data_IF_010401111763
#
_entry.id   IF_010401111763
#
_cell.length_a   1.000
_cell.length_b   1.000
_cell.length_c   1.000
_cell.angle_alpha   90.00
_cell.angle_beta   90.00
_cell.angle_gamma   90.00
#
_symmetry.space_group_name_H-M   'P 1'
#
loop_
_entity.id
_entity.type
_entity.pdbx_description
1 polymer ?
#
# COMPACT_ATOMS: atom_id res chain seq x y z
N UNK A 1 16.12 23.49 1.53
CA UNK A 1 15.83 22.59 0.72
C UNK A 1 14.43 21.59 1.12
N UNK A 2 13.03 22.20 1.01
CA UNK A 2 12.31 21.68 1.42
C UNK A 2 12.41 20.11 0.47
N UNK A 3 12.11 18.80 2.03
CA UNK A 3 11.78 17.87 1.36
C UNK A 3 10.75 17.31 0.73
N UNK A 4 11.03 16.77 -0.43
CA UNK A 4 10.28 16.41 -1.77
C UNK A 4 9.49 15.48 -1.50
N UNK A 5 9.36 14.51 -0.74
CA UNK A 5 8.62 13.57 -0.04
C UNK A 5 7.41 14.54 0.62
N UNK A 6 8.01 15.10 1.51
CA UNK A 6 7.01 16.17 2.62
C UNK A 6 5.84 16.65 1.61
N UNK A 7 6.43 17.23 0.58
CA UNK A 7 5.31 18.18 -0.51
C UNK A 7 4.36 17.18 -1.38
N UNK A 8 5.45 16.13 -2.00
CA UNK A 8 4.19 15.44 -2.47
C UNK A 8 3.60 14.37 -1.64
N UNK A 9 3.81 14.54 -0.33
CA UNK A 9 2.67 13.27 0.43
C UNK A 9 1.46 14.75 1.20
N UNK A 10 1.70 16.28 0.76
CA UNK A 10 0.83 17.26 1.70
C UNK A 10 0.10 17.06 0.18
N UNK A 11 0.67 16.96 -1.15
CA UNK A 11 -0.24 16.88 -2.14
C UNK A 11 -1.36 15.98 -2.40
N UNK A 12 -0.58 14.56 -1.80
CA UNK A 12 -1.52 13.42 -1.66
C UNK A 12 -3.01 13.43 -1.20
N UNK A 13 -2.46 14.05 0.17
CA UNK A 13 -3.24 14.64 1.34
C UNK A 13 -4.59 15.26 0.94
N UNK A 14 -4.03 16.22 0.30
CA UNK A 14 -5.17 17.35 -0.38
C UNK A 14 -5.96 16.30 -1.78
N UNK A 15 -5.55 15.98 -2.48
CA UNK A 15 -6.09 14.98 -3.15
C UNK A 15 -6.59 13.78 -2.87
N UNK A 16 -6.54 13.59 -1.99
CA UNK A 16 -7.05 12.31 -1.59
C UNK A 16 -9.00 12.86 -0.61
N UNK A 17 -8.34 13.72 -0.11
CA UNK A 17 -9.65 14.99 1.06
C UNK A 17 -10.97 15.15 -0.28
N UNK A 18 -10.42 15.38 -1.75
CA UNK A 18 -11.10 16.40 -2.42
C UNK A 18 -12.32 15.35 -2.82
N UNK A 19 -11.34 13.40 -3.04
CA UNK A 19 -11.95 12.75 -3.46
C UNK A 19 -13.26 12.10 -2.99
N UNK A 20 -12.67 12.34 -1.52
CA UNK A 20 -13.91 11.48 -0.83
C UNK A 20 -15.59 11.97 -1.44
N UNK A 21 -16.23 13.16 -1.64
CA UNK A 21 -17.33 13.27 -2.25
C UNK A 21 -17.76 12.13 -3.06
N UNK A 22 -16.88 12.35 -4.20
CA UNK A 22 -17.25 11.35 -5.41
C UNK A 22 -17.03 9.55 -5.42
N UNK A 23 -16.01 9.08 -3.88
CA UNK A 23 -16.45 7.89 -3.41
C UNK A 23 -17.33 7.65 -2.26
N UNK A 24 -17.98 8.98 -2.11
CA UNK A 24 -19.37 8.54 -1.52
C UNK A 24 -20.05 8.51 -2.20
N UNK A 25 -20.71 9.26 -3.65
CA UNK A 25 -21.57 9.07 -4.69
C UNK A 25 -21.61 7.89 -5.33
N UNK A 26 -20.02 7.15 -5.27
CA UNK A 26 -19.89 5.68 -5.78
C UNK A 26 -20.05 4.70 -5.66
N UNK A 27 -20.81 4.88 -3.39
CA UNK A 27 -21.10 3.94 -3.08
C UNK A 27 -19.36 3.40 -2.60
N UNK A 28 -18.10 3.64 -2.44
CA UNK A 28 -17.22 2.84 -2.02
C UNK A 28 -17.43 2.23 -0.82
N UNK A 29 -16.53 0.51 -0.87
CA UNK A 29 -16.74 0.16 0.37
C UNK A 29 -15.98 0.58 1.42
N UNK A 30 -14.75 0.28 0.89
CA UNK A 30 -14.11 1.24 1.92
C UNK A 30 -14.11 2.28 2.74
N UNK A 31 -14.56 3.22 2.14
CA UNK A 31 -15.28 4.48 2.76
C UNK A 31 -16.37 4.31 3.53
N UNK A 32 -17.47 3.81 2.68
CA UNK A 32 -18.76 3.27 3.90
C UNK A 32 -18.43 2.63 5.47
N UNK A 33 -17.74 1.54 4.64
CA UNK A 33 -16.97 1.06 6.20
C UNK A 33 -16.47 1.64 7.38
N UNK A 34 -15.89 2.79 6.90
CA UNK A 34 -15.10 4.07 7.38
C UNK A 34 -16.39 4.55 8.74
N UNK A 35 -17.17 5.11 7.54
CA UNK A 35 -18.35 5.97 8.10
C UNK A 35 -19.16 5.15 9.18
N UNK A 36 -19.45 3.75 8.87
CA UNK A 36 -20.09 2.73 9.87
C UNK A 36 -19.54 2.76 11.01
N UNK A 37 -18.05 2.43 11.14
CA UNK A 37 -17.27 2.01 12.06
C UNK A 37 -17.33 3.85 12.81
N UNK A 38 -16.99 4.86 12.37
CA UNK A 38 -17.16 5.97 13.26
C UNK A 38 -18.11 6.22 13.79
N UNK A 39 -19.82 6.33 13.25
CA UNK A 39 -20.95 5.92 13.03
C UNK A 39 -21.38 5.57 15.06
N UNK A 40 -20.79 3.88 14.78
CA UNK A 40 -20.94 3.35 15.86
C UNK A 40 -20.04 3.22 16.80
N UNK A 41 -18.94 3.79 16.70
CA UNK A 41 -18.27 4.29 17.45
C UNK A 41 -18.26 5.84 18.55
N UNK A 42 -18.95 6.45 17.61
CA UNK A 42 -19.08 7.97 18.78
C UNK A 42 -21.27 8.11 18.91
N UNK A 43 -21.87 6.92 18.21
CA UNK A 43 -22.95 7.04 18.95
C UNK A 43 -24.06 8.17 17.76
N UNK A 44 -23.42 8.53 16.58
CA UNK A 44 -23.53 9.60 15.27
C UNK A 44 -24.67 8.59 14.33
N UNK A 45 -25.33 9.63 13.93
CA UNK A 45 -26.23 9.05 12.67
C UNK A 45 -25.54 9.33 11.18
N UNK A 46 -25.16 8.05 11.22
CA UNK A 46 -24.56 7.72 9.23
C UNK A 46 -25.02 9.25 8.44
N UNK A 47 -26.35 9.10 8.41
CA UNK A 47 -27.07 10.74 7.50
C UNK A 47 -26.47 12.02 7.75
N UNK A 48 -25.84 12.13 8.91
CA UNK A 48 -25.57 13.36 9.38
C UNK A 48 -23.95 13.65 9.30
N UNK A 49 -23.45 12.38 9.30
CA UNK A 49 -21.74 12.16 8.31
C UNK A 49 -21.42 12.47 6.70
N UNK A 50 -22.16 11.97 6.30
CA UNK A 50 -23.03 11.84 4.85
C UNK A 50 -22.96 13.03 4.30
N UNK A 51 -23.92 13.77 5.21
CA UNK A 51 -24.19 15.51 5.18
C UNK A 51 -23.53 16.20 5.30
N UNK A 52 -22.68 16.17 6.10
CA UNK A 52 -21.12 16.94 5.74
C UNK A 52 -20.09 16.49 4.96
N UNK A 53 -19.93 15.46 4.52
CA UNK A 53 -18.92 15.24 3.40
C UNK A 53 -19.68 15.63 1.74
N UNK A 54 -21.02 15.96 1.52
CA UNK A 54 -21.66 16.46 0.75
C UNK A 54 -21.58 18.11 0.64
N UNK A 55 -21.98 18.37 2.18
CA UNK A 55 -21.83 19.77 1.96
C UNK A 55 -19.88 20.13 2.18
N UNK A 56 -19.18 19.44 2.09
CA UNK A 56 -17.46 19.84 2.16
C UNK A 56 -17.12 20.00 3.35
N UNK A 57 -17.52 19.92 4.25
CA UNK A 57 -17.66 20.08 5.83
C UNK A 57 -15.68 19.53 6.01
N UNK A 58 -14.62 20.63 6.15
CA UNK A 58 -13.31 20.65 6.32
C UNK A 58 -13.07 18.92 7.11
N UNK A 59 -13.74 19.11 8.65
CA UNK A 59 -13.24 18.19 9.01
C UNK A 59 -13.94 16.63 8.60
N UNK A 60 -14.90 16.26 8.29
CA UNK A 60 -15.64 15.39 7.97
C UNK A 60 -14.66 15.14 6.76
N UNK A 61 -14.39 15.51 5.32
CA UNK A 61 -13.63 15.39 4.36
C UNK A 61 -12.26 15.03 4.74
N UNK A 62 -11.71 15.46 5.77
CA UNK A 62 -9.99 15.38 6.09
C UNK A 62 -10.73 14.02 7.27
N UNK A 63 -11.01 13.77 8.11
CA UNK A 63 -11.20 12.27 8.58
C UNK A 63 -11.34 11.05 7.95
N UNK A 64 -12.19 11.45 6.55
CA UNK A 64 -12.48 10.04 5.77
C UNK A 64 -11.77 9.63 4.89
N UNK A 65 -10.96 11.08 4.44
CA UNK A 65 -9.89 10.39 3.50
C UNK A 65 -8.81 9.77 3.75
N UNK A 66 -8.20 9.41 2.86
CA UNK A 66 -7.41 7.85 2.93
C UNK A 66 -6.16 8.32 3.62
N UNK A 67 -5.47 8.07 4.40
CA UNK A 67 -3.93 8.30 4.95
C UNK A 67 -2.93 7.61 3.84
N UNK A 68 -2.32 8.50 2.97
CA UNK A 68 -1.25 8.44 1.81
C UNK A 68 -0.26 7.50 2.24
N UNK A 69 0.25 7.29 3.70
CA UNK A 69 1.10 6.53 3.88
C UNK A 69 0.98 4.93 4.17
N UNK A 70 -0.72 5.01 4.47
CA UNK A 70 -1.28 3.78 3.91
C UNK A 70 -1.33 3.18 2.80
N UNK A 71 -1.35 4.11 2.01
CA UNK A 71 -1.39 3.70 -0.10
C UNK A 71 -0.65 3.23 -0.86
N UNK A 72 1.21 2.74 0.15
CA UNK A 72 2.23 2.40 -0.42
C UNK A 72 2.75 4.25 -1.15
N UNK A 73 2.97 4.97 -0.50
CA UNK A 73 3.29 6.12 -0.49
C UNK A 73 4.15 6.56 -1.07
N UNK A 74 5.13 5.55 -0.11
CA UNK A 74 6.91 5.87 -0.59
C UNK A 74 7.52 5.01 -1.66
N UNK A 75 6.92 3.57 -2.29
CA UNK A 75 7.35 3.50 -2.67
C UNK A 75 6.51 3.31 -4.53
N UNK A 76 5.86 4.27 -4.32
CA UNK A 76 5.11 4.81 -5.62
C UNK A 76 6.48 5.70 -5.47
N UNK A 77 6.57 6.57 -4.57
CA UNK A 77 7.38 8.11 -5.08
C UNK A 77 8.96 7.20 -5.22
N UNK A 78 9.44 6.26 -4.64
CA UNK A 78 10.87 5.91 -4.88
C UNK A 78 10.73 4.62 -6.59
N UNK A 79 9.23 4.54 -6.34
CA UNK A 79 9.62 4.14 -8.23
C UNK A 79 9.69 5.07 -9.61
N UNK A 80 8.90 6.02 -9.01
CA UNK A 80 9.05 7.01 -9.79
C UNK A 80 10.26 7.56 -10.25
N UNK A 81 11.16 7.88 -9.01
CA UNK A 81 12.69 8.58 -8.66
C UNK A 81 13.40 7.62 -9.61
N UNK A 82 13.30 6.02 -9.47
CA UNK A 82 14.04 5.34 -9.83
C UNK A 82 14.13 5.17 -11.61
N UNK A 83 12.71 5.60 -12.17
CA UNK A 83 12.12 5.38 -13.42
C UNK A 83 12.85 6.94 -14.21
N UNK A 84 13.54 7.97 -13.55
CA UNK A 84 13.99 9.05 -13.85
C UNK A 84 15.33 9.18 -13.89
N UNK A 85 16.32 8.18 -13.42
CA UNK A 85 17.46 8.19 -13.56
C UNK A 85 18.11 7.34 -14.91
N UNK A 86 18.99 8.57 -15.30
CA UNK A 86 19.53 7.96 -16.33
C UNK A 86 20.80 6.43 -16.65
N UNK A 87 19.88 5.99 -17.48
CA UNK A 87 20.41 4.48 -17.62
C UNK A 87 19.50 3.62 -17.22
N UNK A 88 18.37 3.75 -16.78
CA UNK A 88 17.63 3.04 -16.26
C UNK A 88 16.05 2.91 -17.49
N UNK A 89 15.87 1.68 -18.21
CA UNK A 89 15.53 1.47 -19.35
C UNK A 89 14.23 -0.26 -18.85
N UNK A 90 12.89 -0.11 -19.13
CA UNK A 90 12.06 -0.75 -18.51
C UNK A 90 11.97 -0.74 -17.19
N UNK A 91 12.05 -0.13 -16.19
CA UNK A 91 12.00 -0.38 -14.76
C UNK A 91 10.59 -0.63 -14.59
N UNK A 92 9.83 -1.28 -13.70
CA UNK A 92 8.61 -1.48 -13.67
C UNK A 92 8.65 -1.94 -11.84
N UNK A 93 7.15 -1.34 -11.33
CA UNK A 93 6.71 -1.56 -9.90
C UNK A 93 6.09 -2.89 -10.14
N UNK A 94 6.58 -3.85 -9.20
CA UNK A 94 6.44 -5.16 -9.64
C UNK A 94 5.01 -5.65 -8.42
N UNK A 95 3.77 -6.02 -8.30
CA UNK A 95 2.53 -6.29 -7.51
C UNK A 95 3.53 -7.08 -6.43
N UNK A 96 2.75 -7.53 -5.80
CA UNK A 96 3.47 -8.24 -4.52
C UNK A 96 2.92 -9.89 -4.53
N UNK A 97 2.37 -9.91 -5.95
CA UNK A 97 2.34 -11.12 -6.67
C UNK A 97 3.17 -11.76 -7.28
N UNK A 98 4.40 -11.55 -7.36
CA UNK A 98 5.75 -12.03 -8.26
C UNK A 98 6.96 -12.12 -7.97
N UNK A 99 7.76 -13.01 -8.37
CA UNK A 99 8.92 -13.60 -8.12
C UNK A 99 9.99 -12.76 -7.65
N UNK A 100 10.26 -12.98 -6.83
CA UNK A 100 11.67 -11.99 -5.87
C UNK A 100 12.86 -13.12 -6.30
N UNK A 101 13.83 -12.11 -6.75
CA UNK A 101 15.63 -12.40 -6.37
C UNK A 101 15.66 -12.28 -5.13
N UNK A 102 16.50 -13.86 -4.96
CA UNK A 102 17.23 -13.54 -3.84
C UNK A 102 18.70 -14.41 -3.82
N UNK A 103 19.74 -13.62 -3.36
CA UNK A 103 20.82 -14.60 -3.99
C UNK A 103 21.24 -14.64 -4.98
N UNK A 104 20.94 -14.20 -5.93
CA UNK A 104 20.82 -14.63 -7.48
C UNK A 104 19.86 -15.63 -7.81
N UNK A 105 18.97 -15.72 -7.23
CA UNK A 105 18.20 -16.87 -7.88
C UNK A 105 17.13 -16.14 -7.40
N UNK A 106 15.89 -16.59 -8.28
CA UNK A 106 14.13 -16.13 -8.24
C UNK A 106 13.48 -17.23 -7.60
N UNK A 107 12.78 -16.53 -7.15
CA UNK A 107 12.18 -17.17 -5.84
C UNK A 107 10.56 -16.61 -5.36
N UNK A 108 9.28 -17.53 -5.08
CA UNK A 108 7.82 -16.73 -4.62
C UNK A 108 8.74 -16.29 -3.37
N UNK A 109 7.25 -15.16 -3.17
CA UNK A 109 7.21 -14.25 -1.79
C UNK A 109 7.14 -15.58 -0.57
N UNK A 110 6.34 -16.84 -0.58
CA UNK A 110 6.23 -17.60 0.55
C UNK A 110 7.74 -17.96 0.95
N UNK A 111 8.31 -18.06 -0.02
CA UNK A 111 9.67 -18.60 0.24
C UNK A 111 10.97 -17.75 0.92
N UNK A 112 10.68 -16.45 1.11
CA UNK A 112 11.11 -15.02 1.30
C UNK A 112 11.78 -15.25 3.07
N UNK A 113 10.41 -15.85 3.52
CA UNK A 113 9.98 -15.84 5.00
C UNK A 113 10.73 -16.86 5.64
N UNK A 114 10.94 -18.05 4.91
CA UNK A 114 12.08 -19.25 5.45
C UNK A 114 13.56 -18.98 4.88
N UNK A 115 14.16 -17.78 3.91
CA UNK A 115 15.44 -17.93 4.30
C UNK A 115 15.89 -16.23 4.74
N UNK A 116 14.95 -16.23 5.34
CA UNK A 116 15.35 -14.96 6.49
C UNK A 116 16.16 -15.53 7.73
N UNK A 117 17.52 -14.63 7.71
CA UNK A 117 18.58 -15.16 8.61
C UNK A 117 17.86 -15.23 10.13
N UNK A 118 17.01 -14.24 10.44
CA UNK A 118 16.71 -14.01 11.80
C UNK A 118 15.60 -15.34 12.22
N UNK A 119 15.23 -16.23 11.23
CA UNK A 119 14.02 -17.35 11.70
C UNK A 119 15.06 -18.54 11.55
N UNK A 120 16.37 -18.36 10.95
CA UNK A 120 16.78 -20.02 10.23
C UNK A 120 17.41 -20.83 11.62
N UNK A 121 17.78 -20.03 12.99
CA UNK A 121 18.08 -21.11 14.17
C UNK A 121 17.29 -22.74 14.52
N UNK A 122 16.12 -22.86 13.99
CA UNK A 122 15.09 -23.77 14.11
C UNK A 122 14.93 -24.36 13.71
N UNK A 123 15.69 -24.80 12.02
CA UNK A 123 14.64 -25.13 11.11
C UNK A 123 15.84 -26.25 10.43
N UNK A 124 16.80 -26.33 10.82
CA UNK A 124 18.05 -27.41 10.54
C UNK A 124 17.60 -28.61 10.94
N UNK A 125 16.52 -28.76 10.27
CA UNK A 125 16.11 -30.83 10.93
C UNK A 125 15.29 -30.57 10.03
N UNK A 126 14.66 -31.78 9.19
CA UNK A 126 13.57 -32.46 8.42
C UNK A 126 13.14 -32.02 7.33
N UNK A 127 13.70 -31.28 6.12
CA UNK A 127 13.67 -31.37 4.33
C UNK A 127 14.53 -32.02 3.89
N UNK A 128 15.27 -33.68 4.15
CA UNK A 128 15.64 -34.08 2.73
C UNK A 128 14.23 -35.00 2.41
N UNK A 129 13.07 -34.40 1.83
CA UNK A 129 11.97 -34.95 0.81
C UNK A 129 11.58 -33.90 0.25
N UNK A 130 11.76 -34.75 -0.88
CA UNK A 130 10.61 -33.96 -2.09
C UNK A 130 10.71 -32.42 -2.88
N UNK A 131 10.99 -32.42 -4.41
CA UNK A 131 10.66 -31.70 -5.01
C UNK A 131 11.61 -30.63 -5.12
N UNK A 132 13.25 -30.49 -5.53
CA UNK A 132 13.98 -29.97 -6.12
C UNK A 132 13.55 -29.73 -8.04
N UNK A 133 12.60 -28.78 -8.16
CA UNK A 133 12.65 -27.82 -9.73
C UNK A 133 13.46 -26.46 -9.02
N UNK A 134 14.60 -26.58 -9.32
CA UNK A 134 15.72 -25.52 -9.47
C UNK A 134 15.81 -24.87 -10.99
N UNK A 135 15.18 -24.28 -11.52
CA UNK A 135 15.70 -23.68 -12.73
C UNK A 135 16.62 -22.76 -12.68
N UNK A 136 17.48 -23.39 -13.33
CA UNK A 136 19.08 -22.52 -13.38
C UNK A 136 19.13 -21.55 -14.55
N UNK A 137 19.48 -20.39 -14.36
CA UNK A 137 19.13 -19.59 -15.72
C UNK A 137 20.77 -19.69 -15.89
N UNK A 138 21.19 -20.35 -16.94
CA UNK A 138 22.94 -20.23 -17.71
C UNK A 138 22.99 -18.89 -17.91
#
# INVERSE_FOLDING_TARGET
MKDIYSHKLKKQLFDNRDEVPELLKKKDKGLWQKINNYAEKFDTSVDIIKKGIREGNPFALNHFAKDPKKQNFYEKVAAEYISEIVGVEDFKDLKNDQLYLFQGSVIEKKFLRIYNPINSSHLIEDTKSKHNKIATII
#
